data_IF_266063426388
#
_entry.id   IF_266063426388
#
_cell.length_a   1.000
_cell.length_b   1.000
_cell.length_c   1.000
_cell.angle_alpha   90.00
_cell.angle_beta   90.00
_cell.angle_gamma   90.00
#
_symmetry.space_group_name_H-M   'P 1'
#
loop_
_entity.id
_entity.type
_entity.pdbx_description
1 polymer ?
#
# COMPACT_ATOMS: atom_id res chain seq x y z
N UNK A 1 6.32 14.24 -18.85
CA UNK A 1 6.58 13.24 -18.78
C UNK A 1 5.21 11.95 -18.61
N UNK A 2 5.13 11.12 -19.19
CA UNK A 2 4.35 10.44 -18.85
C UNK A 2 5.13 9.44 -17.28
N UNK A 3 4.20 9.09 -16.85
CA UNK A 3 5.01 8.02 -15.50
C UNK A 3 4.86 6.85 -15.99
N UNK A 4 5.38 6.01 -16.20
CA UNK A 4 5.57 4.61 -16.81
C UNK A 4 4.64 3.60 -15.30
N UNK A 5 4.88 3.99 -14.30
CA UNK A 5 3.95 2.97 -12.97
C UNK A 5 2.44 3.70 -13.46
N UNK A 6 2.57 4.75 -12.92
CA UNK A 6 0.67 6.14 -13.39
C UNK A 6 -0.03 5.00 -14.65
N UNK A 7 0.89 4.74 -15.71
CA UNK A 7 0.52 4.37 -17.19
C UNK A 7 -0.63 2.58 -16.61
N UNK A 8 0.29 2.23 -15.44
CA UNK A 8 0.02 0.64 -15.16
C UNK A 8 -0.69 0.32 -13.83
N UNK A 9 -1.28 1.37 -12.97
CA UNK A 9 -1.69 1.16 -11.46
C UNK A 9 -2.63 2.60 -11.63
N UNK A 10 -2.48 3.46 -12.38
CA UNK A 10 -3.38 4.67 -12.40
C UNK A 10 -2.93 6.12 -11.53
N UNK A 11 -3.92 7.20 -11.62
CA UNK A 11 -3.46 7.98 -10.58
C UNK A 11 -3.05 7.73 -9.23
N UNK A 12 -1.57 7.58 -9.08
CA UNK A 12 -1.50 7.21 -7.73
C UNK A 12 -1.25 8.56 -6.62
N UNK A 13 -1.06 8.80 -7.34
CA UNK A 13 -0.70 10.93 -6.48
C UNK A 13 -2.00 11.60 -6.19
N UNK A 14 -3.28 11.14 -6.76
CA UNK A 14 -4.48 11.54 -6.43
C UNK A 14 -4.86 10.75 -5.35
N UNK A 15 -4.88 9.07 -5.63
CA UNK A 15 -4.96 8.27 -4.75
C UNK A 15 -4.22 8.82 -3.23
N UNK A 16 -3.34 9.24 -2.89
CA UNK A 16 -2.33 9.49 -2.02
C UNK A 16 -2.93 10.59 -1.20
N UNK A 17 -3.28 11.32 -2.14
CA UNK A 17 -3.79 12.83 -1.43
C UNK A 17 -5.28 12.53 -0.73
N UNK A 18 -5.71 11.52 -1.47
CA UNK A 18 -7.16 11.57 -1.06
C UNK A 18 -6.78 10.46 0.18
N UNK A 19 -5.75 9.05 0.72
CA UNK A 19 -6.48 8.97 1.65
C UNK A 19 -5.25 10.22 3.09
N UNK A 20 -4.41 10.59 2.75
CA UNK A 20 -3.53 11.68 3.12
C UNK A 20 -5.20 12.37 4.15
N UNK A 21 -5.93 13.18 3.31
CA UNK A 21 -6.88 14.10 3.77
C UNK A 21 -8.15 13.61 4.62
N UNK A 22 -8.17 11.89 3.69
CA UNK A 22 -9.20 11.37 5.25
C UNK A 22 -8.72 11.18 6.35
N UNK A 23 -6.96 10.84 6.35
CA UNK A 23 -6.48 10.54 7.68
C UNK A 23 -6.80 12.11 8.06
N UNK A 24 -6.30 12.96 7.98
CA UNK A 24 -6.27 14.27 8.31
C UNK A 24 -7.65 14.74 9.09
N UNK A 25 -9.26 14.35 8.09
CA UNK A 25 -10.16 14.60 9.01
C UNK A 25 -10.21 13.71 10.15
N UNK A 26 -9.65 12.40 10.31
CA UNK A 26 -9.73 11.78 11.53
C UNK A 26 -8.83 12.27 12.56
N UNK A 27 -7.92 13.34 11.83
CA UNK A 27 -7.32 13.54 13.17
C UNK A 27 -5.93 12.93 13.37
N UNK A 28 -5.18 12.34 12.09
CA UNK A 28 -3.87 11.90 11.73
C UNK A 28 -3.36 12.38 11.40
N UNK A 29 -2.06 13.32 11.60
CA UNK A 29 -1.39 13.47 10.82
C UNK A 29 -0.19 12.58 9.87
N UNK A 30 -0.17 11.97 9.05
CA UNK A 30 0.86 11.05 8.17
C UNK A 30 2.22 11.77 7.84
N UNK A 31 2.49 13.33 7.89
CA UNK A 31 3.42 13.91 7.08
C UNK A 31 4.68 13.37 7.80
N UNK A 32 4.97 12.96 9.13
CA UNK A 32 6.06 12.98 9.88
C UNK A 32 6.76 11.27 9.09
N UNK A 33 5.63 10.82 8.99
CA UNK A 33 5.81 9.33 9.06
C UNK A 33 6.18 8.73 7.51
N UNK A 34 7.14 8.17 7.63
CA UNK A 34 7.49 6.87 6.18
C UNK A 34 6.62 6.47 5.68
N UNK A 35 6.02 6.42 4.09
CA UNK A 35 5.68 5.39 3.44
C UNK A 35 5.83 4.02 2.86
N UNK A 36 4.86 2.93 3.49
CA UNK A 36 5.75 2.03 2.90
C UNK A 36 5.83 1.38 1.78
N UNK A 37 4.32 1.32 1.30
CA UNK A 37 3.64 1.09 -0.41
C UNK A 37 2.49 1.23 -0.34
N UNK A 38 2.22 1.22 -1.35
CA UNK A 38 0.82 1.19 -2.21
C UNK A 38 0.17 -0.08 -3.09
N UNK A 39 -0.91 -0.62 -1.95
CA UNK A 39 -1.41 -1.86 -2.52
C UNK A 39 -2.42 -1.61 -3.90
N UNK A 40 -2.04 -2.36 -4.68
CA UNK A 40 -2.96 -1.96 -5.90
C UNK A 40 -3.21 -4.21 -6.11
N UNK A 41 -5.10 -4.47 -6.28
CA UNK A 41 -5.28 -5.46 -6.67
C UNK A 41 -6.13 -5.74 -7.99
N UNK A 42 -5.68 -6.66 -8.37
CA UNK A 42 -6.68 -7.19 -9.71
C UNK A 42 -7.62 -8.14 -9.29
N UNK A 43 -8.65 -7.92 -10.63
CA UNK A 43 -9.70 -9.45 -10.51
C UNK A 43 -9.14 -10.66 -10.37
N UNK A 44 -8.21 -10.73 -11.23
CA UNK A 44 -8.37 -12.08 -11.73
C UNK A 44 -6.73 -12.55 -12.05
N UNK A 45 -6.32 -13.90 -12.42
CA UNK A 45 -5.23 -14.39 -12.45
C UNK A 45 -4.28 -13.75 -13.48
N UNK A 46 -4.97 -13.93 -14.91
CA UNK A 46 -4.34 -13.39 -16.15
C UNK A 46 -3.68 -12.21 -15.77
N UNK A 47 -4.31 -10.76 -15.30
CA UNK A 47 -4.49 -9.65 -14.79
C UNK A 47 -3.11 -9.28 -13.64
N UNK A 48 -3.00 -10.28 -13.07
CA UNK A 48 -2.45 -10.46 -11.90
C UNK A 48 -0.28 -10.29 -12.24
N UNK A 49 -0.77 -12.22 -13.27
CA UNK A 49 0.55 -12.17 -13.75
C UNK A 49 1.00 -10.97 -14.63
N UNK A 50 0.09 -10.48 -16.14
CA UNK A 50 0.16 -9.28 -17.13
C UNK A 50 1.10 -7.72 -16.33
N UNK A 51 0.07 -7.41 -14.75
CA UNK A 51 0.40 -5.98 -14.30
C UNK A 51 1.95 -6.38 -13.24
N UNK A 52 1.85 -7.91 -12.72
CA UNK A 52 3.34 -7.98 -12.44
C UNK A 52 4.68 -7.92 -13.29
N UNK A 53 4.27 -8.60 -14.42
CA UNK A 53 5.27 -8.45 -15.33
C UNK A 53 5.91 -7.09 -16.04
N UNK A 54 4.91 -5.85 -15.96
CA UNK A 54 5.29 -4.67 -16.49
C UNK A 54 5.38 -3.65 -15.44
N UNK A 55 4.94 -3.63 -13.68
CA UNK A 55 5.82 -3.36 -12.84
C UNK A 55 7.54 -4.05 -12.85
N UNK A 56 7.80 -5.10 -12.68
CA UNK A 56 9.18 -5.69 -13.01
C UNK A 56 9.82 -5.24 -13.60
N UNK A 57 9.50 -3.97 -14.75
CA UNK A 57 10.36 -3.78 -15.58
C UNK A 57 10.90 -2.50 -15.08
N UNK A 58 10.42 -1.98 -14.21
CA UNK A 58 10.24 -0.57 -13.12
C UNK A 58 10.63 -0.91 -12.00
N UNK A 59 11.40 -2.51 -11.81
CA UNK A 59 11.63 -2.65 -10.26
C UNK A 59 13.37 -3.11 -10.36
N UNK A 60 13.32 -2.88 -9.24
CA UNK A 60 14.85 -3.75 -8.70
C UNK A 60 14.55 -5.22 -8.06
N UNK A 61 13.53 -5.51 -7.60
CA UNK A 61 13.25 -6.69 -6.59
C UNK A 61 11.68 -6.79 -6.74
N UNK A 62 11.30 -8.31 -6.87
CA UNK A 62 10.27 -9.13 -6.49
C UNK A 62 10.14 -9.58 -5.55
N UNK A 63 9.80 -9.86 -4.76
CA UNK A 63 9.77 -10.47 -3.49
C UNK A 63 8.08 -10.77 -3.48
N UNK A 64 7.91 -12.37 -3.67
CA UNK A 64 6.41 -13.24 -3.81
C UNK A 64 6.53 -13.79 -2.14
N UNK A 65 5.55 -13.94 -1.85
CA UNK A 65 4.86 -14.25 -0.19
C UNK A 65 3.41 -14.98 -0.72
N UNK A 66 3.58 -16.06 -0.13
CA UNK A 66 2.18 -17.17 -0.01
C UNK A 66 1.28 -16.75 0.99
N UNK A 67 0.51 -16.27 0.57
CA UNK A 67 -0.77 -15.59 2.16
C UNK A 67 -1.65 -16.67 1.89
N UNK A 68 -2.53 -17.34 2.51
CA UNK A 68 -3.70 -18.26 2.28
C UNK A 68 -3.81 -19.17 1.01
N UNK A 69 -2.29 -19.59 0.26
CA UNK A 69 -2.40 -20.14 -0.81
C UNK A 69 -2.19 -19.67 -2.18
N UNK A 70 -2.43 -18.10 -1.61
CA UNK A 70 -1.67 -17.76 -3.37
C UNK A 70 -0.77 -16.93 -2.93
N UNK A 71 -0.10 -16.43 -3.81
CA UNK A 71 1.33 -15.65 -3.84
C UNK A 71 0.70 -13.90 -3.69
N UNK A 72 1.64 -13.23 -3.17
CA UNK A 72 1.47 -11.23 -3.01
C UNK A 72 2.67 -11.08 -3.65
N UNK A 73 2.90 -10.25 -4.59
CA UNK A 73 4.00 -9.60 -4.64
C UNK A 73 4.26 -8.68 -4.01
N UNK A 74 5.80 -8.37 -3.44
CA UNK A 74 5.88 -7.23 -3.23
C UNK A 74 7.20 -6.86 -3.71
N UNK A 75 6.99 -5.21 -4.88
CA UNK A 75 7.86 -5.40 -5.91
C UNK A 75 8.60 -4.10 -5.45
N UNK A 76 9.62 -3.84 -5.32
CA UNK A 76 10.55 -2.91 -4.85
C UNK A 76 11.01 -1.96 -6.44
N UNK A 77 10.57 -0.38 -6.18
CA UNK A 77 10.97 -0.01 -7.03
C UNK A 77 12.40 0.42 -7.47
N UNK A 78 12.58 0.49 -8.74
CA UNK A 78 14.06 0.91 -9.26
C UNK A 78 14.45 2.70 -9.20
N UNK A 79 13.09 3.17 -8.88
CA UNK A 79 12.76 4.96 -8.12
C UNK A 79 11.21 4.86 -7.88
N UNK A 80 11.46 5.20 -6.64
CA UNK A 80 10.14 5.28 -5.68
C UNK A 80 9.22 6.41 -6.37
N UNK A 81 7.66 5.96 -6.32
CA UNK A 81 6.91 6.95 -6.58
C UNK A 81 6.77 8.58 -5.55
N UNK A 82 7.18 9.38 -5.84
CA UNK A 82 7.04 10.70 -5.67
C UNK A 82 5.37 11.07 -5.55
N UNK A 83 5.08 11.17 -3.96
CA UNK A 83 3.44 11.82 -3.94
C UNK A 83 3.62 12.71 -3.05
N UNK A 84 2.51 13.29 -2.72
CA UNK A 84 2.75 14.78 -1.42
C UNK A 84 3.61 16.05 -1.79
N UNK A 85 3.75 16.43 -0.75
CA UNK A 85 5.29 17.22 -0.88
C UNK A 85 6.64 16.51 -1.09
N UNK A 86 6.75 15.83 -1.81
CA UNK A 86 7.84 14.59 -1.91
C UNK A 86 8.13 13.66 -0.91
N UNK A 87 6.90 13.27 -0.76
CA UNK A 87 6.55 12.07 -0.05
C UNK A 87 7.66 10.31 -0.92
N UNK A 88 7.92 9.78 -0.30
CA UNK A 88 8.61 8.63 -1.17
C UNK A 88 7.65 7.30 -1.03
N UNK A 89 7.42 6.61 -1.71
CA UNK A 89 6.44 5.17 -1.75
C UNK A 89 7.34 4.46 -2.73
N UNK A 90 8.10 3.19 -2.17
CA UNK A 90 9.27 2.75 -2.82
C UNK A 90 8.78 1.32 -2.95
N UNK A 91 7.28 0.88 -2.52
CA UNK A 91 7.02 -0.44 -2.87
C UNK A 91 5.61 -0.39 -3.12
N UNK A 92 5.06 -1.69 -4.12
CA UNK A 92 3.93 -1.70 -4.69
C UNK A 92 3.52 -3.28 -4.18
N UNK A 93 2.48 -3.24 -3.31
CA UNK A 93 2.14 -4.36 -3.32
C UNK A 93 0.75 -4.99 -3.69
N UNK A 94 1.64 -6.23 -4.67
CA UNK A 94 0.16 -5.89 -5.89
C UNK A 94 -0.39 -7.91 -5.61
N UNK A 95 -1.86 -7.68 -4.98
CA UNK A 95 -2.73 -8.27 -4.14
C UNK A 95 -3.48 -9.42 -5.20
N UNK A 96 -3.17 -10.85 -5.40
CA UNK A 96 -4.19 -11.26 -6.35
C UNK A 96 -5.45 -11.48 -6.32
N UNK A 97 -6.60 -11.80 -6.56
CA UNK A 97 -7.61 -12.60 -6.76
C UNK A 97 -7.91 -12.72 -5.56
N UNK A 98 -9.56 -12.43 -4.57
CA UNK A 98 -9.60 -13.50 -3.32
C UNK A 98 -11.14 -14.00 -4.32
N UNK A 99 -11.19 -14.89 -3.37
CA UNK A 99 -12.55 -16.03 -3.40
C UNK A 99 -13.47 -15.13 -2.77
N UNK A 100 -13.39 -14.37 -2.07
CA UNK A 100 -14.51 -14.28 -1.36
C UNK A 100 -14.11 -12.52 -0.74
N UNK A 101 -15.79 -11.30 -0.58
CA UNK A 101 -15.76 -10.10 -0.57
C UNK A 101 -15.14 -9.31 -1.44
N UNK A 102 -16.50 -8.24 -1.79
CA UNK A 102 -16.11 -6.79 -2.39
C UNK A 102 -15.20 -6.36 -2.21
N UNK A 103 -14.09 -6.01 -2.38
CA UNK A 103 -12.87 -5.55 -2.90
C UNK A 103 -12.96 -4.63 -4.13
N UNK A 104 -12.40 -3.40 -3.37
CA UNK A 104 -12.05 -2.20 -4.43
C UNK A 104 -11.24 -2.78 -5.56
N UNK A 105 -11.06 -2.85 -7.14
CA UNK A 105 -10.38 -3.28 -7.86
C UNK A 105 -9.42 -2.12 -7.81
N UNK A 106 -8.47 -1.89 -8.46
CA UNK A 106 -7.15 -1.27 -8.50
C UNK A 106 -6.39 -0.40 -7.41
N UNK A 107 -6.05 0.83 -7.28
CA UNK A 107 -5.56 1.13 -5.79
C UNK A 107 -6.30 1.12 -4.88
N UNK A 108 -5.76 -0.01 -3.66
CA UNK A 108 -7.16 -0.44 -2.50
C UNK A 108 -6.61 0.25 -1.52
N UNK A 109 -5.40 0.42 -1.04
CA UNK A 109 -4.79 1.00 0.13
C UNK A 109 -3.42 1.93 0.13
N UNK A 110 -3.28 2.74 1.10
CA UNK A 110 -1.83 2.91 1.40
C UNK A 110 -1.01 2.68 3.19
N UNK A 111 0.19 2.25 2.59
CA UNK A 111 0.63 1.57 4.17
C UNK A 111 1.63 2.96 4.32
N UNK A 112 1.55 3.08 6.01
CA UNK A 112 2.40 4.23 6.76
C UNK A 112 3.12 3.38 7.72
N UNK A 113 4.49 3.73 7.73
CA UNK A 113 5.60 3.19 9.22
C UNK A 113 5.43 4.12 10.02
N UNK A 114 5.12 3.86 11.51
CA UNK A 114 4.78 4.37 12.37
C UNK A 114 6.17 4.05 13.47
N UNK A 115 6.73 2.91 13.16
CA UNK A 115 7.75 2.58 14.32
C UNK A 115 8.00 2.08 15.54
N UNK A 116 8.96 2.52 15.99
CA UNK A 116 8.86 2.26 17.75
C UNK A 116 7.60 3.05 18.64
N UNK A 117 7.32 4.10 18.21
CA UNK A 117 5.88 5.27 18.63
C UNK A 117 4.38 4.28 18.66
N UNK A 118 4.39 3.21 17.90
CA UNK A 118 3.49 2.17 17.60
C UNK A 118 1.98 2.56 18.75
N UNK A 119 3.38 2.00 20.10
CA UNK A 119 2.02 2.06 21.70
C UNK A 119 1.21 3.11 21.28
N UNK A 120 1.75 4.33 21.96
CA UNK A 120 1.54 5.65 22.31
C UNK A 120 0.79 6.30 20.97
N UNK A 121 0.90 6.27 19.26
CA UNK A 121 0.33 6.10 18.29
C UNK A 121 -1.06 5.40 18.67
N UNK A 122 -1.64 4.28 18.41
CA UNK A 122 -2.48 3.49 18.76
C UNK A 122 -3.36 4.25 20.29
N UNK A 123 -2.85 4.36 21.00
CA UNK A 123 -3.41 4.99 22.37
C UNK A 123 -3.65 6.52 21.57
N UNK A 124 -3.35 7.64 21.04
CA UNK A 124 -3.64 8.27 20.87
C UNK A 124 -5.12 8.94 20.08
N UNK A 125 -4.71 7.57 19.18
CA UNK A 125 -5.61 7.56 17.61
C UNK A 125 -7.12 6.29 17.83
N UNK A 126 -7.00 5.27 19.31
CA UNK A 126 -7.63 4.65 19.07
C UNK A 126 -9.03 4.61 18.58
N UNK A 127 -9.43 6.02 18.59
CA UNK A 127 -10.85 5.79 17.78
C UNK A 127 -10.87 6.55 16.87
N UNK A 128 -10.14 6.56 15.79
CA UNK A 128 -9.92 6.24 14.41
C UNK A 128 -9.41 5.12 13.98
N UNK A 129 -8.78 4.25 14.79
CA UNK A 129 -8.75 2.73 14.54
C UNK A 129 -9.41 1.72 14.59
N UNK A 130 -9.58 0.79 13.35
CA UNK A 130 -10.57 0.16 12.98
C UNK A 130 -10.41 -1.30 13.39
N UNK A 131 -8.80 -1.72 13.37
CA UNK A 131 -8.31 -3.23 13.93
C UNK A 131 -7.28 -2.55 13.96
N UNK A 132 -6.65 -3.86 14.08
CA UNK A 132 -5.31 -4.86 14.07
C UNK A 132 -5.43 -6.09 13.95
N UNK A 133 -3.47 -6.55 13.49
CA UNK A 133 -3.71 -7.63 13.42
C UNK A 133 -2.13 -7.99 13.23
N UNK A 134 -1.61 -8.60 14.36
CA UNK A 134 -0.86 -9.22 14.49
C UNK A 134 -0.13 -10.86 13.13
N UNK A 135 1.13 -9.69 12.91
CA UNK A 135 1.51 -10.87 11.88
C UNK A 135 2.68 -11.60 11.87
N UNK A 136 4.06 -10.26 12.37
CA UNK A 136 5.27 -11.32 13.42
C UNK A 136 5.78 -10.58 14.11
N UNK A 137 6.66 -10.13 15.35
CA UNK A 137 7.00 -9.67 15.94
C UNK A 137 8.14 -7.91 15.50
N UNK A 138 8.03 -8.28 13.85
CA UNK A 138 8.35 -6.81 13.60
C UNK A 138 6.95 -5.95 12.50
N UNK A 139 5.94 -6.67 12.33
CA UNK A 139 4.75 -6.21 12.01
C UNK A 139 3.60 -6.82 12.50
N UNK A 140 2.93 -5.38 12.87
CA UNK A 140 1.26 -4.97 13.21
C UNK A 140 0.84 -4.20 12.90
N UNK A 141 0.14 -4.33 11.56
CA UNK A 141 -0.85 -3.18 10.80
C UNK A 141 -1.90 -3.08 11.95
N UNK A 142 -2.53 -1.54 11.98
CA UNK A 142 -3.33 -0.95 12.41
C UNK A 142 -4.03 -0.85 11.44
N UNK A 143 -5.70 -0.68 11.18
CA UNK A 143 -6.41 -0.54 10.00
C UNK A 143 -7.48 0.83 10.22
N UNK A 144 -7.73 1.49 9.27
CA UNK A 144 -8.15 2.85 8.99
C UNK A 144 -9.44 2.38 8.18
N UNK A 145 -10.64 2.77 8.34
CA UNK A 145 -11.61 3.09 7.26
C UNK A 145 -11.95 4.20 6.77
#
# INVERSE_FOLDING_TARGET
MADPVEDIIGDYRAFVAHQHDRLATRGIDITPYPLSHLAYRVPEWGQYLHVRTLLERHATANLENVWNGRPMSKILLAQPLVVLEHALVPLIELIPPVHQRVYRMGLEHLGVVVGDGVEEFSRVHRRALTGQQFQSPDNEPYYVL
#
